data_IF_014841332671
#
_entry.id   IF_014841332671
#
_cell.length_a   1.000
_cell.length_b   1.000
_cell.length_c   1.000
_cell.angle_alpha   90.00
_cell.angle_beta   90.00
_cell.angle_gamma   90.00
#
_symmetry.space_group_name_H-M   'P 1'
#
loop_
_entity.id
_entity.type
_entity.pdbx_description
1 polymer ?
#
# COMPACT_ATOMS: atom_id res chain seq x y z
N UNK A 1 52.91 7.95 -5.07
CA UNK A 1 52.01 9.37 -4.69
C UNK A 1 51.38 9.65 -6.01
N UNK A 2 50.62 8.84 -6.68
CA UNK A 2 50.33 9.49 -7.78
C UNK A 2 49.22 11.15 -7.83
N UNK A 3 49.48 12.05 -8.95
CA UNK A 3 48.47 13.15 -8.45
C UNK A 3 47.38 12.67 -9.23
N UNK A 4 46.07 12.77 -8.16
CA UNK A 4 44.72 13.25 -8.68
C UNK A 4 44.79 13.85 -9.73
N UNK A 5 44.01 13.87 -10.71
CA UNK A 5 43.83 14.44 -12.33
C UNK A 5 42.51 15.81 -11.52
N UNK A 6 42.74 16.51 -11.28
CA UNK A 6 41.55 17.53 -11.23
C UNK A 6 41.21 18.33 -12.71
N UNK A 7 41.12 17.70 -13.34
CA UNK A 7 40.72 18.56 -14.68
C UNK A 7 39.01 19.02 -14.28
N UNK A 8 38.87 20.16 -15.01
CA UNK A 8 37.95 20.94 -14.16
C UNK A 8 36.83 19.99 -15.43
N UNK A 9 35.61 19.59 -14.51
CA UNK A 9 33.98 19.27 -15.60
C UNK A 9 33.63 20.28 -15.67
N UNK A 10 33.19 19.75 -17.51
CA UNK A 10 32.56 20.44 -18.43
C UNK A 10 31.46 20.78 -17.90
N UNK A 11 30.94 22.15 -17.96
CA UNK A 11 29.35 22.43 -17.41
C UNK A 11 28.29 21.74 -18.18
N UNK A 12 28.32 21.64 -19.51
CA UNK A 12 27.78 20.77 -20.23
C UNK A 12 27.75 19.02 -19.92
N UNK A 13 28.80 19.00 -19.45
CA UNK A 13 28.57 17.60 -19.21
C UNK A 13 27.47 16.97 -17.84
N UNK A 14 27.51 18.18 -16.94
CA UNK A 14 27.00 17.94 -15.61
C UNK A 14 25.65 18.48 -15.36
N UNK A 15 25.44 19.04 -16.39
CA UNK A 15 24.07 19.63 -17.05
C UNK A 15 23.17 18.05 -17.46
N UNK A 16 24.03 17.51 -18.87
CA UNK A 16 23.47 15.91 -18.96
C UNK A 16 23.22 15.17 -18.05
N UNK A 17 24.33 14.90 -17.27
CA UNK A 17 23.84 14.11 -15.77
C UNK A 17 22.80 14.38 -15.01
N UNK A 18 23.15 15.68 -14.95
CA UNK A 18 21.57 15.88 -13.89
C UNK A 18 20.51 16.08 -14.69
N UNK A 19 20.21 15.77 -15.80
CA UNK A 19 18.96 15.71 -16.79
C UNK A 19 18.40 14.44 -16.55
N UNK A 20 19.56 13.48 -17.22
CA UNK A 20 19.38 12.01 -17.13
C UNK A 20 19.07 11.87 -15.53
N UNK A 21 19.74 12.24 -14.68
CA UNK A 21 19.55 11.45 -13.59
C UNK A 21 17.73 11.81 -12.80
N UNK A 22 17.27 12.96 -13.39
CA UNK A 22 16.12 13.57 -13.16
C UNK A 22 15.16 12.26 -13.65
N UNK A 23 15.41 12.63 -14.99
CA UNK A 23 14.10 11.21 -15.98
C UNK A 23 14.17 10.29 -15.30
N UNK A 24 15.91 9.29 -15.20
CA UNK A 24 15.82 8.04 -14.33
C UNK A 24 14.92 8.28 -12.64
N UNK A 25 14.61 9.32 -12.11
CA UNK A 25 14.41 9.65 -11.18
C UNK A 25 12.57 9.34 -11.24
N UNK A 26 12.19 9.95 -12.06
CA UNK A 26 10.72 10.69 -12.95
C UNK A 26 10.53 8.68 -13.27
N UNK A 27 11.14 8.39 -14.42
CA UNK A 27 10.66 6.92 -14.23
C UNK A 27 10.56 5.87 -13.19
N UNK A 28 11.21 6.21 -12.66
CA UNK A 28 11.35 5.19 -11.14
C UNK A 28 10.29 5.53 -10.19
N UNK A 29 9.91 7.01 -9.88
CA UNK A 29 8.37 7.31 -8.84
C UNK A 29 7.26 7.04 -9.78
N UNK A 30 7.03 7.15 -11.53
CA UNK A 30 6.12 6.59 -12.12
C UNK A 30 6.08 5.50 -11.68
N UNK A 31 7.01 4.10 -12.19
CA UNK A 31 7.36 2.63 -12.12
C UNK A 31 6.42 2.60 -10.50
N UNK A 32 7.18 3.03 -9.35
CA UNK A 32 6.76 3.02 -7.73
C UNK A 32 5.05 3.33 -7.85
N UNK A 33 4.92 4.06 -8.47
CA UNK A 33 3.50 4.89 -8.32
C UNK A 33 2.15 3.68 -9.11
N UNK A 34 2.68 3.37 -10.13
CA UNK A 34 2.07 2.30 -10.98
C UNK A 34 2.05 0.93 -10.50
N UNK A 35 2.70 0.52 -9.09
CA UNK A 35 3.09 -0.71 -8.59
C UNK A 35 1.91 -0.51 -7.64
N UNK A 36 2.04 0.71 -6.44
CA UNK A 36 1.18 0.48 -5.85
C UNK A 36 -0.34 0.81 -6.10
N UNK A 37 -0.62 1.69 -7.18
CA UNK A 37 -1.79 1.59 -7.83
C UNK A 37 -2.39 0.13 -8.24
N UNK A 38 -1.73 -0.93 -8.14
CA UNK A 38 -2.20 -2.20 -8.97
C UNK A 38 -1.99 -3.04 -7.98
N UNK A 39 -1.12 -2.79 -6.19
CA UNK A 39 -1.66 -3.60 -4.94
C UNK A 39 -2.96 -2.97 -4.36
N UNK A 40 -3.62 -1.35 -4.77
CA UNK A 40 -4.70 -0.96 -4.34
C UNK A 40 -5.64 -1.38 -5.26
N UNK A 41 -5.50 -1.65 -6.53
CA UNK A 41 -6.54 -2.21 -6.87
C UNK A 41 -7.04 -3.73 -7.13
N UNK A 42 -6.02 -4.32 -6.78
CA UNK A 42 -6.40 -5.85 -5.87
C UNK A 42 -6.58 -5.95 -4.81
N UNK A 43 -6.70 -5.30 -4.00
CA UNK A 43 -7.20 -4.72 -2.55
C UNK A 43 -8.62 -4.51 -2.68
N UNK A 44 -8.58 -3.92 -3.81
CA UNK A 44 -10.26 -3.03 -3.61
C UNK A 44 -11.28 -4.44 -4.73
N UNK A 45 -10.49 -4.80 -5.35
CA UNK A 45 -11.67 -6.00 -5.76
C UNK A 45 -12.12 -6.94 -5.31
N UNK A 46 -10.98 -7.82 -4.10
CA UNK A 46 -11.27 -8.61 -2.82
C UNK A 46 -12.09 -7.81 -2.27
N UNK A 47 -11.90 -6.60 -1.46
CA UNK A 47 -12.67 -6.24 -1.07
C UNK A 47 -14.04 -6.00 -1.04
N UNK A 48 -14.59 -5.32 -2.70
CA UNK A 48 -15.39 -5.12 -3.35
C UNK A 48 -16.52 -6.65 -3.21
N UNK A 49 -16.06 -8.12 -3.66
CA UNK A 49 -16.59 -9.25 -3.05
C UNK A 49 -16.57 -9.23 -2.08
N UNK A 50 -16.34 -9.35 -1.05
CA UNK A 50 -16.31 -9.59 0.76
C UNK A 50 -17.26 -8.51 1.18
N UNK A 51 -17.80 -7.27 0.38
CA UNK A 51 -18.58 -5.99 1.02
C UNK A 51 -19.82 -6.64 0.44
N UNK A 52 -19.53 -7.56 -1.17
CA UNK A 52 -21.09 -7.48 -1.34
C UNK A 52 -21.91 -8.97 -1.42
N UNK A 53 -21.30 -9.95 -1.29
CA UNK A 53 -21.03 -11.29 -0.45
C UNK A 53 -21.29 -11.68 1.22
N UNK A 54 -20.18 -11.37 1.76
CA UNK A 54 -20.02 -11.68 3.18
C UNK A 54 -21.71 -11.69 4.08
N UNK A 55 -21.86 -10.36 4.20
CA UNK A 55 -23.17 -10.38 4.76
C UNK A 55 -24.80 -10.47 3.69
N UNK A 56 -24.79 -10.80 2.94
CA UNK A 56 -25.79 -11.08 2.13
C UNK A 56 -26.58 -12.42 2.29
N UNK A 57 -27.69 -12.29 2.28
CA UNK A 57 -28.90 -13.48 2.15
C UNK A 57 -28.35 -15.08 1.75
N UNK A 58 -28.42 -15.99 2.76
CA UNK A 58 -27.63 -17.35 2.11
C UNK A 58 -28.54 -17.20 0.64
N UNK A 59 -27.63 -18.34 -0.03
CA UNK A 59 -28.26 -18.57 -1.36
C UNK A 59 -28.23 -20.24 -1.64
N UNK A 60 -29.17 -21.02 -2.35
CA UNK A 60 -29.03 -22.42 -2.53
C UNK A 60 -27.72 -22.75 -2.81
N UNK A 61 -27.33 -23.80 -2.56
CA UNK A 61 -26.23 -24.47 -3.04
C UNK A 61 -25.91 -24.85 -4.66
N UNK A 62 -26.83 -25.44 -4.70
CA UNK A 62 -27.49 -25.67 -6.58
C UNK A 62 -27.20 -24.75 -7.82
N UNK A 63 -27.35 -23.44 -7.09
CA UNK A 63 -27.49 -22.39 -8.01
C UNK A 63 -26.19 -21.60 -8.22
N UNK A 64 -24.92 -21.97 -6.78
CA UNK A 64 -23.56 -21.57 -7.15
C UNK A 64 -22.80 -23.12 -7.74
N UNK A 65 -23.46 -23.77 -7.10
CA UNK A 65 -22.83 -25.27 -7.89
C UNK A 65 -23.42 -25.97 -8.48
N UNK A 66 -24.28 -25.88 -9.70
CA UNK A 66 -24.94 -26.89 -10.27
C UNK A 66 -24.51 -28.50 -10.41
N UNK A 67 -23.29 -28.88 -10.27
CA UNK A 67 -22.44 -30.13 -10.49
C UNK A 67 -21.51 -29.87 -9.64
N UNK A 68 -21.66 -31.61 -9.34
CA UNK A 68 -19.74 -31.28 -8.28
C UNK A 68 -18.65 -31.33 -8.69
N UNK A 69 -18.22 -30.98 -10.12
CA UNK A 69 -17.03 -30.38 -10.65
C UNK A 69 -17.31 -29.03 -11.24
N UNK A 70 -18.53 -28.33 -10.63
CA UNK A 70 -18.47 -26.59 -10.62
C UNK A 70 -17.31 -26.14 -10.24
N UNK A 71 -17.50 -25.04 -10.66
CA UNK A 71 -15.77 -24.13 -9.83
C UNK A 71 -16.75 -23.24 -9.42
N UNK A 72 -16.27 -22.72 -8.24
CA UNK A 72 -16.60 -21.13 -7.95
C UNK A 72 -16.80 -20.16 -8.43
N UNK A 73 -16.68 -19.09 -8.98
CA UNK A 73 -16.11 -18.26 -9.56
C UNK A 73 -15.59 -17.17 -8.20
N UNK A 74 -14.32 -16.64 -8.98
CA UNK A 74 -14.09 -15.53 -8.07
C UNK A 74 -14.76 -14.06 -7.37
N UNK A 75 -15.66 -14.28 -8.23
CA UNK A 75 -17.04 -12.93 -8.19
C UNK A 75 -18.08 -13.94 -7.11
N UNK A 76 -17.91 -14.78 -6.50
CA UNK A 76 -19.01 -15.91 -5.92
C UNK A 76 -18.16 -15.64 -4.71
N UNK A 77 -17.03 -15.29 -4.55
CA UNK A 77 -16.50 -15.92 -3.35
C UNK A 77 -16.65 -15.57 -2.19
N UNK A 78 -16.94 -15.94 -0.80
CA UNK A 78 -17.37 -15.26 0.33
C UNK A 78 -18.66 -15.75 0.15
N UNK A 79 -19.78 -16.39 -0.95
CA UNK A 79 -21.39 -16.14 -0.85
C UNK A 79 -21.71 -17.21 0.23
N UNK A 80 -22.54 -16.30 0.97
CA UNK A 80 -23.12 -17.52 1.80
C UNK A 80 -24.08 -18.60 1.27
N UNK A 81 -24.13 -19.84 1.45
CA UNK A 81 -25.11 -20.90 1.45
C UNK A 81 -25.58 -21.37 2.70
N UNK A 82 -26.64 -21.61 2.77
CA UNK A 82 -27.69 -22.84 3.57
C UNK A 82 -27.64 -23.76 2.91
N UNK A 83 -27.24 -24.70 3.87
CA UNK A 83 -27.20 -26.36 3.57
C UNK A 83 -27.73 -27.22 4.86
N UNK A 84 -28.73 -28.07 4.29
CA UNK A 84 -29.39 -29.01 5.51
C UNK A 84 -28.83 -30.77 5.14
N UNK A 85 -28.62 -31.18 5.80
CA UNK A 85 -27.73 -32.28 6.01
C UNK A 85 -27.36 -32.59 7.37
N UNK A 86 -25.74 -33.66 7.63
CA UNK A 86 -25.45 -33.90 8.55
C UNK A 86 -24.17 -34.21 7.73
N UNK A 87 -23.20 -33.71 9.12
CA UNK A 87 -21.38 -34.22 9.10
C UNK A 87 -21.32 -35.99 9.38
N UNK A 88 -19.97 -35.81 8.21
CA UNK A 88 -19.82 -37.14 8.45
C UNK A 88 -18.56 -37.23 9.36
N UNK A 89 -19.08 -38.11 10.52
CA UNK A 89 -18.59 -38.98 11.78
C UNK A 89 -17.88 -39.71 11.51
N UNK A 90 -17.43 -40.55 10.68
CA UNK A 90 -16.82 -42.34 10.39
C UNK A 90 -15.67 -41.69 10.43
N UNK A 91 -14.92 -42.62 10.92
CA UNK A 91 -13.58 -42.34 11.04
C UNK A 91 -12.55 -42.48 10.04
N UNK A 92 -11.92 -41.26 10.23
CA UNK A 92 -11.44 -40.95 8.67
C UNK A 92 -11.94 -39.85 8.18
N UNK A 93 -13.48 -39.05 8.59
CA UNK A 93 -13.75 -37.65 7.65
C UNK A 93 -13.94 -36.54 8.36
N UNK A 94 -12.81 -36.74 9.76
CA UNK A 94 -12.37 -35.41 9.98
C UNK A 94 -10.72 -35.41 9.55
N UNK A 95 -10.36 -34.15 8.88
CA UNK A 95 -9.18 -33.35 8.37
C UNK A 95 -9.02 -32.36 9.10
N UNK A 96 -7.71 -32.27 9.19
CA UNK A 96 -6.79 -31.10 9.84
C UNK A 96 -6.25 -30.63 8.94
N UNK A 97 -6.36 -29.02 8.85
CA UNK A 97 -5.72 -28.40 7.12
C UNK A 97 -4.71 -27.41 7.97
N UNK A 98 -3.15 -28.20 8.27
CA UNK A 98 -2.09 -27.63 8.85
C UNK A 98 -1.35 -26.17 8.57
N UNK A 99 -0.64 -25.33 9.35
CA UNK A 99 -0.06 -24.15 9.37
C UNK A 99 -1.14 -23.04 8.95
N UNK A 100 -2.25 -23.12 9.62
CA UNK A 100 -3.17 -22.06 9.65
C UNK A 100 -2.88 -20.98 10.89
N UNK A 101 -2.59 -19.78 11.13
CA UNK A 101 -2.38 -18.68 11.76
C UNK A 101 -3.46 -18.05 12.19
N UNK A 102 -3.74 -17.84 13.16
CA UNK A 102 -4.81 -16.94 13.76
C UNK A 102 -3.88 -16.36 15.42
N UNK A 103 -3.83 -14.87 15.38
CA UNK A 103 -3.01 -14.02 15.71
C UNK A 103 -1.96 -14.33 15.75
N UNK A 104 -1.08 -15.04 16.77
CA UNK A 104 0.65 -14.94 16.95
C UNK A 104 0.82 -16.41 16.87
N UNK A 105 -0.35 -17.42 17.10
CA UNK A 105 -0.26 -19.07 16.83
C UNK A 105 -0.41 -19.46 15.46
N UNK A 106 0.39 -20.46 15.45
CA UNK A 106 -0.07 -21.44 14.08
C UNK A 106 -0.77 -23.07 14.59
N UNK A 107 -2.03 -23.11 14.28
CA UNK A 107 -2.77 -24.28 14.19
C UNK A 107 -3.68 -25.36 13.37
N UNK A 108 -4.87 -25.68 13.56
CA UNK A 108 -5.31 -26.04 12.43
C UNK A 108 -6.57 -25.35 12.10
N UNK A 109 -7.36 -25.82 11.11
CA UNK A 109 -8.38 -25.83 10.74
C UNK A 109 -9.10 -27.29 11.15
N UNK A 110 -10.24 -27.29 11.42
CA UNK A 110 -10.72 -28.50 11.50
C UNK A 110 -11.73 -28.60 10.37
N UNK A 111 -11.83 -29.60 9.23
CA UNK A 111 -12.29 -29.67 7.80
C UNK A 111 -12.78 -30.83 8.15
N UNK A 112 -14.41 -30.88 8.19
CA UNK A 112 -15.69 -31.80 7.85
C UNK A 112 -16.30 -32.17 6.55
N UNK A 113 -16.57 -33.26 6.16
CA UNK A 113 -17.39 -33.75 5.40
C UNK A 113 -19.24 -32.98 5.48
N UNK A 114 -19.64 -32.29 4.74
CA UNK A 114 -21.22 -32.23 5.31
C UNK A 114 -21.68 -32.93 3.94
N UNK A 115 -22.78 -33.58 4.39
CA UNK A 115 -23.71 -34.86 3.27
C UNK A 115 -24.91 -33.73 2.86
N UNK A 116 -25.25 -33.91 1.70
CA UNK A 116 -26.84 -32.97 1.60
C UNK A 116 -27.46 -33.84 1.03
N UNK A 117 -28.48 -33.52 0.56
CA UNK A 117 -29.23 -33.86 -0.62
C UNK A 117 -28.50 -33.42 -2.01
N UNK A 118 -27.94 -32.23 -2.24
CA UNK A 118 -27.27 -31.68 -3.45
C UNK A 118 -26.04 -31.81 -3.36
N UNK A 119 -25.59 -33.28 -2.54
CA UNK A 119 -24.27 -33.10 -2.68
C UNK A 119 -23.35 -32.74 -1.44
N UNK A 120 -22.14 -33.55 -1.37
CA UNK A 120 -21.31 -33.47 -0.34
C UNK A 120 -20.06 -31.84 -0.20
N UNK A 121 -20.35 -31.18 0.87
CA UNK A 121 -19.26 -29.62 0.51
C UNK A 121 -18.51 -29.98 1.93
N UNK A 122 -17.39 -29.78 2.14
CA UNK A 122 -16.53 -29.64 2.63
C UNK A 122 -16.79 -28.44 3.94
N UNK A 123 -16.36 -28.81 5.15
CA UNK A 123 -16.56 -27.56 5.46
C UNK A 123 -15.59 -27.37 7.10
N UNK A 124 -14.81 -26.39 6.74
CA UNK A 124 -14.06 -25.85 8.23
C UNK A 124 -14.86 -25.26 9.29
N UNK A 125 -15.26 -25.84 10.18
CA UNK A 125 -15.63 -25.36 11.32
C UNK A 125 -15.24 -24.78 12.11
N UNK A 126 -13.90 -24.69 12.23
CA UNK A 126 -12.68 -23.33 12.50
C UNK A 126 -11.69 -23.90 13.01
N UNK A 127 -10.61 -23.21 14.05
CA UNK A 127 -9.45 -22.82 14.21
C UNK A 127 -9.09 -23.82 15.29
N UNK A 128 -8.15 -24.95 15.69
CA UNK A 128 -7.31 -25.52 16.64
C UNK A 128 -6.41 -25.29 16.69
N UNK A 129 -6.03 -25.17 18.03
CA UNK A 129 -4.42 -24.92 18.46
C UNK A 129 -3.63 -26.59 18.04
N UNK A 130 -2.47 -26.04 18.29
CA UNK A 130 -1.84 -26.90 17.96
C UNK A 130 -1.21 -27.59 19.34
N UNK A 131 -0.51 -28.64 19.00
CA UNK A 131 0.74 -29.61 20.33
C UNK A 131 1.73 -28.62 20.44
N UNK A 132 2.32 -29.36 21.96
CA UNK A 132 3.76 -28.48 21.80
C UNK A 132 4.47 -28.67 21.01
N UNK A 133 4.79 -29.04 20.44
CA UNK A 133 5.79 -29.95 18.82
C UNK A 133 5.14 -29.21 17.57
N UNK A 134 3.60 -28.69 17.44
CA UNK A 134 2.91 -28.06 16.21
C UNK A 134 2.87 -29.21 15.21
N UNK A 135 2.64 -30.41 15.59
CA UNK A 135 2.59 -31.87 14.35
C UNK A 135 1.23 -32.22 14.74
N UNK A 136 0.04 -32.00 15.11
CA UNK A 136 -0.97 -32.10 15.25
C UNK A 136 -2.31 -31.26 16.16
N UNK A 137 -3.03 -30.81 16.18
CA UNK A 137 -4.29 -30.41 16.49
C UNK A 137 -3.86 -31.14 17.94
N UNK A 138 -3.74 -30.13 19.03
CA UNK A 138 -3.76 -30.07 20.57
C UNK A 138 -5.25 -30.68 21.09
N UNK A 139 -6.66 -30.72 20.89
CA UNK A 139 -7.96 -31.26 20.75
C UNK A 139 -8.29 -31.01 19.76
N UNK A 140 -8.63 -32.40 19.45
CA UNK A 140 -10.26 -32.89 18.39
C UNK A 140 -11.27 -32.22 19.29
N UNK A 141 -11.88 -31.34 18.86
CA UNK A 141 -13.73 -31.01 19.09
C UNK A 141 -14.18 -32.16 18.21
N UNK A 142 -15.56 -31.98 19.30
CA UNK A 142 -16.49 -33.26 18.56
C UNK A 142 -17.23 -32.24 17.91
N UNK A 143 -17.83 -33.69 16.55
CA UNK A 143 -18.80 -33.00 15.94
C UNK A 143 -19.83 -33.12 15.73
N UNK A 144 -21.11 -32.40 15.61
CA UNK A 144 -22.60 -32.75 15.76
C UNK A 144 -23.09 -33.96 15.14
N UNK A 145 -23.64 -34.60 15.61
CA UNK A 145 -24.70 -36.01 15.08
C UNK A 145 -26.09 -34.95 14.41
N UNK A 146 -26.30 -36.22 13.58
CA UNK A 146 -27.79 -35.53 13.26
C UNK A 146 -28.10 -34.78 12.29
N UNK A 147 -29.04 -34.76 12.34
CA UNK A 147 -29.82 -33.51 10.85
C UNK A 147 -29.73 -32.51 11.36
N UNK A 148 -28.41 -31.47 10.95
CA UNK A 148 -28.65 -29.54 11.18
C UNK A 148 -28.66 -29.26 10.00
N UNK A 149 -28.53 -27.61 10.19
CA UNK A 149 -28.81 -26.89 8.95
C UNK A 149 -27.66 -25.67 9.43
N UNK A 150 -26.54 -25.65 8.48
CA UNK A 150 -25.28 -24.69 8.60
C UNK A 150 -25.47 -23.57 7.49
N UNK A 151 -24.80 -22.23 7.95
CA UNK A 151 -24.61 -21.52 7.07
C UNK A 151 -23.55 -21.30 6.76
N UNK A 152 -22.82 -21.39 5.85
CA UNK A 152 -21.32 -21.50 5.19
C UNK A 152 -20.56 -20.20 4.43
N UNK A 153 -19.84 -19.70 4.36
CA UNK A 153 -19.50 -18.59 3.17
C UNK A 153 -18.69 -19.90 2.30
N UNK A 154 -19.18 -20.00 1.21
CA UNK A 154 -18.35 -20.46 -0.05
C UNK A 154 -16.94 -19.86 -0.33
N UNK A 155 -15.98 -20.67 -0.58
CA UNK A 155 -14.54 -20.56 -0.80
C UNK A 155 -14.06 -20.86 -1.65
N UNK A 156 -13.50 -20.55 -3.25
CA UNK A 156 -12.93 -21.31 -4.01
C UNK A 156 -11.63 -22.36 -3.32
N UNK A 157 -11.44 -23.05 -4.38
CA UNK A 157 -10.46 -24.30 -3.16
C UNK A 157 -9.10 -23.71 -3.26
N UNK A 158 -8.36 -24.09 -2.49
CA UNK A 158 -7.00 -23.80 -2.43
C UNK A 158 -6.23 -24.30 -3.35
N UNK A 159 -4.54 -23.58 -3.99
CA UNK A 159 -3.98 -24.50 -4.76
C UNK A 159 -3.45 -25.41 -3.74
N UNK A 160 -3.00 -26.54 -4.41
CA UNK A 160 -2.27 -27.90 -3.84
C UNK A 160 -1.02 -27.37 -3.71
N UNK A 161 -0.67 -27.13 -2.46
CA UNK A 161 0.93 -27.06 -1.80
C UNK A 161 1.76 -28.27 -1.93
N UNK A 162 2.72 -28.39 -2.23
CA UNK A 162 3.81 -29.87 -2.76
C UNK A 162 2.95 -31.09 -2.89
N UNK A 163 4.13 -31.97 -3.10
CA UNK A 163 4.15 -33.23 -3.19
C UNK A 163 4.21 -33.89 -2.12
N UNK A 164 4.40 -33.96 -0.88
CA UNK A 164 5.18 -34.95 0.13
C UNK A 164 3.48 -34.90 0.36
N UNK A 165 3.80 -36.46 1.11
CA UNK A 165 2.86 -36.87 1.71
C UNK A 165 2.19 -36.15 2.94
N UNK A 166 0.95 -36.20 3.32
CA UNK A 166 0.75 -35.54 4.52
C UNK A 166 0.52 -36.38 5.77
N UNK A 167 0.99 -36.42 6.80
CA UNK A 167 0.23 -37.33 7.84
C UNK A 167 -1.24 -37.73 7.73
N UNK A 168 -1.46 -38.82 8.36
CA UNK A 168 -3.03 -39.67 8.55
C UNK A 168 -3.70 -38.44 8.96
N UNK A 169 -4.68 -38.07 9.05
CA UNK A 169 -5.84 -36.74 8.80
C UNK A 169 -5.41 -35.70 8.75
N UNK A 170 -4.37 -35.53 8.11
CA UNK A 170 -3.73 -34.06 7.99
C UNK A 170 -3.76 -33.71 6.49
N UNK A 171 -3.96 -31.80 5.83
CA UNK A 171 -4.16 -31.80 4.62
C UNK A 171 -3.59 -30.25 4.88
N UNK A 172 -2.35 -29.88 3.77
CA UNK A 172 -1.69 -28.98 3.63
C UNK A 172 -2.69 -27.88 3.17
N UNK A 173 -3.91 -27.94 2.18
CA UNK A 173 -4.44 -26.84 1.52
C UNK A 173 -5.81 -27.55 1.40
N UNK A 174 -7.04 -26.45 1.59
CA UNK A 174 -8.04 -27.08 1.13
C UNK A 174 -8.84 -26.95 -0.33
N UNK A 175 -8.30 -27.93 -0.65
CA UNK A 175 -8.45 -28.63 -2.04
C UNK A 175 -9.40 -29.96 -2.81
N UNK A 176 -10.53 -30.00 -2.56
CA UNK A 176 -11.22 -31.45 -2.54
C UNK A 176 -10.76 -32.12 -2.88
N UNK A 177 -10.81 -31.67 -4.21
CA UNK A 177 -10.28 -32.47 -5.31
C UNK A 177 -8.82 -33.55 -5.29
N UNK A 178 -8.09 -33.34 -4.02
CA UNK A 178 -7.05 -34.30 -3.82
C UNK A 178 -7.44 -35.19 -3.04
N UNK A 179 -8.24 -34.94 -2.61
CA UNK A 179 -8.93 -36.42 -1.32
C UNK A 179 -10.39 -36.64 -1.54
N UNK A 180 -11.03 -36.12 -2.36
CA UNK A 180 -12.39 -36.39 -2.56
C UNK A 180 -13.06 -37.84 -2.74
N UNK A 181 -12.03 -38.62 -3.25
CA UNK A 181 -12.18 -40.21 -3.35
C UNK A 181 -11.56 -40.81 -2.59
N UNK A 182 -11.05 -40.82 -1.48
CA UNK A 182 -10.30 -41.09 -0.21
C UNK A 182 -11.92 -40.95 1.05
N UNK A 183 -12.59 -39.88 0.74
CA UNK A 183 -13.50 -39.41 1.93
C UNK A 183 -14.61 -40.40 2.31
N UNK A 184 -14.72 -41.34 3.48
CA UNK A 184 -15.87 -41.90 3.69
C UNK A 184 -17.23 -41.40 3.95
N UNK A 185 -17.55 -41.13 2.67
CA UNK A 185 -18.70 -40.47 2.09
C UNK A 185 -20.00 -40.86 1.17
N UNK A 186 -20.96 -40.19 1.63
CA UNK A 186 -22.14 -41.02 0.38
C UNK A 186 -22.87 -40.02 -0.32
N UNK A 187 -22.52 -40.25 -1.52
CA UNK A 187 -22.93 -39.79 -2.80
C UNK A 187 -21.38 -38.49 -3.45
N UNK A 188 -21.60 -37.43 -4.50
CA UNK A 188 -20.47 -36.56 -4.85
C UNK A 188 -20.45 -35.36 -4.12
N UNK A 189 -18.72 -35.35 -3.99
CA UNK A 189 -18.32 -34.05 -3.41
C UNK A 189 -18.13 -33.06 -4.39
N UNK A 190 -18.53 -32.08 -3.87
CA UNK A 190 -17.90 -30.48 -4.64
C UNK A 190 -16.49 -30.22 -4.83
N UNK A 191 -16.14 -30.37 -5.89
CA UNK A 191 -14.65 -30.21 -6.08
C UNK A 191 -14.41 -28.88 -6.22
N UNK A 192 -15.00 -27.81 -6.75
CA UNK A 192 -14.76 -26.58 -6.94
C UNK A 192 -14.94 -25.43 -5.67
N UNK A 193 -15.05 -26.03 -5.06
CA UNK A 193 -15.81 -24.64 -3.53
C UNK A 193 -15.46 -25.81 -2.32
N UNK A 194 -15.21 -24.75 -1.48
CA UNK A 194 -15.58 -25.50 0.15
C UNK A 194 -16.34 -24.08 1.07
N UNK A 195 -16.76 -24.83 2.11
CA UNK A 195 -17.31 -23.54 2.79
C UNK A 195 -16.87 -23.37 4.73
N UNK A 196 -16.80 -22.06 4.74
CA UNK A 196 -16.27 -21.67 6.03
C UNK A 196 -17.48 -21.09 7.09
N UNK A 197 -17.71 -22.09 7.79
CA UNK A 197 -18.51 -22.09 8.77
C UNK A 197 -18.95 -20.81 9.55
N UNK A 198 -20.59 -20.10 9.47
CA UNK A 198 -21.08 -19.04 10.40
C UNK A 198 -21.40 -19.53 11.07
N UNK A 199 -22.20 -20.54 10.81
CA UNK A 199 -23.48 -20.88 11.67
C UNK A 199 -24.17 -22.26 11.48
N UNK A 200 -24.48 -22.80 12.77
CA UNK A 200 -24.79 -24.26 12.24
C UNK A 200 -26.26 -24.66 14.24
N UNK A 201 -26.85 -25.06 12.98
CA UNK A 201 -27.96 -25.82 14.73
C UNK A 201 -29.16 -26.37 14.11
N UNK A 202 -29.96 -27.07 14.75
CA UNK A 202 -29.34 -27.21 16.10
C UNK A 202 -28.34 -28.30 16.25
N UNK A 203 -27.84 -28.04 17.70
CA UNK A 203 -26.84 -28.71 18.19
C UNK A 203 -25.96 -27.81 19.37
N UNK A 204 -25.95 -29.03 20.57
CA UNK A 204 -25.13 -28.58 21.93
C UNK A 204 -23.72 -28.36 22.21
N UNK A 205 -23.33 -29.05 20.92
CA UNK A 205 -21.52 -29.56 20.75
C UNK A 205 -21.20 -28.23 20.29
N UNK A 206 -19.62 -27.66 20.91
CA UNK A 206 -19.43 -26.56 21.01
C UNK A 206 -18.41 -26.66 19.80
N UNK A 207 -18.21 -25.37 18.80
CA UNK A 207 -18.16 -25.39 18.02
C UNK A 207 -16.28 -24.77 18.34
N UNK A 208 -15.52 -25.41 17.35
CA UNK A 208 -13.72 -24.96 17.35
C UNK A 208 -13.38 -23.40 17.07
N UNK A 209 -12.69 -22.46 17.99
CA UNK A 209 -12.17 -21.00 17.23
C UNK A 209 -13.11 -20.83 16.07
N UNK A 210 -13.88 -19.46 16.12
CA UNK A 210 -14.29 -19.21 14.87
C UNK A 210 -13.66 -18.36 14.17
N UNK A 211 -13.35 -18.24 12.71
CA UNK A 211 -12.50 -18.08 11.75
C UNK A 211 -13.00 -16.58 11.67
N UNK A 212 -11.62 -15.76 11.64
CA UNK A 212 -11.81 -14.10 11.72
C UNK A 212 -12.28 -13.50 10.43
N UNK A 213 -13.27 -12.44 10.32
CA UNK A 213 -14.00 -11.72 9.39
C UNK A 213 -12.69 -11.44 8.61
N UNK A 214 -12.50 -11.42 6.79
CA UNK A 214 -11.48 -11.08 6.45
C UNK A 214 -11.20 -9.55 6.35
N UNK A 215 -10.20 -8.90 6.13
CA UNK A 215 -10.02 -7.61 6.45
C UNK A 215 -9.95 -7.37 4.98
N UNK A 216 -11.12 -5.92 5.25
CA UNK A 216 -11.13 -5.04 3.96
C UNK A 216 -10.42 -3.87 4.06
N UNK A 217 -9.99 -3.37 4.57
CA UNK A 217 -9.05 -2.25 4.59
C UNK A 217 -7.93 -2.87 3.52
N UNK A 218 -8.29 -0.86 2.21
CA UNK A 218 -7.35 -1.04 1.35
C UNK A 218 -5.78 -0.91 1.71
N UNK A 219 -5.65 -0.27 2.77
CA UNK A 219 -4.14 0.56 3.25
C UNK A 219 -4.50 1.82 2.44
N UNK A 220 -3.05 2.22 2.99
CA UNK A 220 -2.28 4.12 2.06
C UNK A 220 -1.84 3.69 1.04
N UNK A 221 -2.09 2.35 0.07
CA UNK A 221 -1.89 2.17 -1.12
C UNK A 221 -1.82 3.20 -2.41
N UNK A 222 -3.31 3.76 -2.09
CA UNK A 222 -3.93 4.71 -3.15
C UNK A 222 -2.80 5.74 -2.90
N UNK A 223 -2.74 6.46 -1.52
CA UNK A 223 -1.69 7.55 -0.96
C UNK A 223 -1.13 7.66 -1.95
N UNK A 224 0.13 6.63 -1.30
CA UNK A 224 1.64 6.22 -1.47
C UNK A 224 1.72 6.56 -3.34
N UNK A 225 0.52 5.86 -4.03
CA UNK A 225 0.52 6.24 -5.75
C UNK A 225 0.56 7.39 -6.12
N UNK A 226 -0.33 8.08 -5.32
CA UNK A 226 -0.59 9.73 -5.48
C UNK A 226 0.76 10.53 -5.51
N UNK A 227 1.94 10.39 -4.35
CA UNK A 227 3.05 10.49 -3.55
C UNK A 227 4.17 10.63 -4.37
N UNK A 228 4.20 9.13 -5.01
CA UNK A 228 5.18 8.91 -5.94
C UNK A 228 4.92 9.45 -7.01
N UNK A 229 3.71 9.78 -7.98
CA UNK A 229 3.16 10.80 -9.14
C UNK A 229 3.47 12.40 -8.97
N UNK A 230 3.37 12.75 -7.93
CA UNK A 230 3.32 14.34 -6.73
C UNK A 230 5.42 14.47 -7.21
N UNK A 231 6.04 13.39 -6.80
CA UNK A 231 7.20 13.25 -6.96
C UNK A 231 7.92 13.20 -8.01
N UNK A 232 7.16 12.31 -9.08
CA UNK A 232 8.06 12.62 -10.16
C UNK A 232 7.88 13.92 -11.00
N UNK A 233 6.53 14.30 -10.86
CA UNK A 233 6.38 15.84 -10.89
C UNK A 233 7.20 16.98 -10.64
N UNK A 234 7.90 16.66 -9.39
CA UNK A 234 8.26 17.76 -8.66
C UNK A 234 9.72 18.03 -8.78
N UNK A 235 10.68 17.02 -9.31
CA UNK A 235 11.95 17.00 -10.04
C UNK A 235 12.08 17.85 -10.89
N UNK A 236 11.57 17.93 -12.34
CA UNK A 236 11.69 18.45 -13.51
C UNK A 236 11.02 20.23 -13.03
N UNK A 237 10.02 19.98 -12.40
CA UNK A 237 9.13 21.46 -12.48
C UNK A 237 10.34 22.10 -10.98
N UNK A 238 11.53 21.62 -10.17
CA UNK A 238 12.56 22.25 -9.70
C UNK A 238 13.58 22.72 -10.55
N UNK A 239 14.03 22.04 -11.75
CA UNK A 239 14.72 21.92 -12.57
C UNK A 239 14.00 23.25 -13.57
N UNK A 240 12.70 23.55 -14.03
CA UNK A 240 12.23 24.18 -14.65
C UNK A 240 11.87 25.71 -13.99
N UNK A 241 12.01 26.03 -12.60
CA UNK A 241 11.79 27.12 -11.59
C UNK A 241 13.36 27.09 -11.62
N UNK A 242 14.39 26.42 -11.77
CA UNK A 242 15.87 26.35 -11.66
C UNK A 242 16.68 27.27 -13.03
N UNK A 243 15.71 26.71 -13.84
CA UNK A 243 16.56 27.05 -15.27
C UNK A 243 15.79 28.17 -15.48
N UNK A 244 14.57 29.14 -15.46
CA UNK A 244 14.11 30.22 -15.11
C UNK A 244 15.00 32.09 -14.50
N UNK A 245 15.02 30.75 -13.21
CA UNK A 245 15.63 31.98 -12.72
C UNK A 245 17.11 32.47 -13.08
N UNK A 246 18.17 30.89 -13.46
CA UNK A 246 19.36 31.46 -13.78
C UNK A 246 18.94 32.07 -15.11
N UNK A 247 18.12 32.20 -16.44
CA UNK A 247 18.06 32.86 -17.42
C UNK A 247 17.58 34.42 -17.09
N UNK A 248 17.09 34.74 -15.76
CA UNK A 248 16.81 35.92 -15.53
C UNK A 248 18.06 36.72 -14.85
N UNK A 249 18.55 35.94 -13.81
CA UNK A 249 20.11 36.76 -13.20
C UNK A 249 20.85 37.26 -14.66
N UNK A 250 21.04 35.99 -15.90
CA UNK A 250 21.92 36.46 -16.84
C UNK A 250 21.26 37.38 -17.99
N UNK A 251 20.11 37.37 -17.96
CA UNK A 251 19.84 38.70 -18.87
C UNK A 251 19.50 40.00 -18.12
N UNK A 252 19.63 40.57 -16.91
CA UNK A 252 19.82 41.11 -15.68
C UNK A 252 21.26 41.84 -15.66
N UNK A 253 21.90 40.36 -15.82
CA UNK A 253 23.65 40.41 -15.56
C UNK A 253 24.08 41.57 -16.99
N UNK A 254 23.25 40.88 -18.21
CA UNK A 254 23.96 41.43 -19.21
C UNK A 254 23.06 43.04 -19.59
N UNK A 255 21.86 42.97 -18.85
CA UNK A 255 21.77 44.48 -19.16
C UNK A 255 22.18 45.70 -18.47
N UNK A 256 22.74 45.05 -17.14
CA UNK A 256 23.88 45.94 -16.44
C UNK A 256 25.24 46.37 -16.61
N UNK A 257 25.41 44.94 -17.70
CA UNK A 257 27.22 45.13 -18.13
C UNK A 257 26.62 46.15 -19.81
N UNK A 258 25.63 46.08 -20.12
CA UNK A 258 25.59 46.75 -21.29
C UNK A 258 25.10 48.14 -20.80
N UNK A 259 24.49 48.42 -19.73
CA UNK A 259 23.90 50.06 -19.08
C UNK A 259 25.75 50.57 -18.62
N UNK A 260 26.61 49.89 -18.15
CA UNK A 260 27.80 50.32 -17.91
C UNK A 260 28.55 50.93 -18.94
N UNK A 261 28.66 49.78 -19.97
CA UNK A 261 29.39 50.47 -20.94
C UNK A 261 28.96 51.32 -21.92
N UNK A 262 27.58 51.31 -21.88
CA UNK A 262 27.07 52.83 -22.44
C UNK A 262 27.36 54.35 -21.86
N UNK A 263 27.42 53.99 -20.69
CA UNK A 263 28.01 55.02 -19.68
C UNK A 263 29.24 55.63 -19.77
N UNK A 264 30.35 54.45 -20.13
CA UNK A 264 31.62 54.95 -20.24
C UNK A 264 31.69 55.36 -21.92
N UNK A 265 30.99 55.17 -22.69
CA UNK A 265 30.09 55.68 -24.13
C UNK A 265 30.71 57.09 -23.85
N UNK A 266 29.52 57.44 -23.02
CA UNK A 266 28.86 58.81 -23.31
C UNK A 266 29.89 59.52 -22.21
N UNK A 267 30.64 58.88 -21.15
CA UNK A 267 31.74 59.86 -20.59
C UNK A 267 33.34 59.82 -21.32
N UNK A 268 33.22 59.40 -22.62
CA UNK A 268 34.59 59.43 -23.09
C UNK A 268 34.31 60.13 -24.65
N UNK A 269 33.32 60.86 -24.60
CA UNK A 269 33.14 61.96 -25.86
C UNK A 269 33.80 63.15 -25.26
N UNK A 270 34.42 63.45 -25.61
CA UNK A 270 35.44 64.77 -25.10
C UNK A 270 34.16 66.50 -25.76
N UNK A 271 34.40 67.05 -24.86
CA UNK A 271 33.35 68.13 -25.04
C UNK A 271 34.13 69.23 -25.66
N UNK A 272 34.63 69.30 -26.84
CA UNK A 272 35.29 70.58 -27.85
C UNK A 272 34.11 70.34 -28.90
N UNK A 273 33.18 71.45 -29.06
CA UNK A 273 32.45 72.64 -29.05
C UNK A 273 31.44 73.78 -28.46
N UNK A 274 32.51 74.84 -27.68
CA UNK A 274 31.57 75.44 -26.99
C UNK A 274 32.39 76.90 -27.38
N UNK A 275 31.52 78.06 -28.04
CA UNK A 275 32.63 79.44 -27.81
C UNK A 275 32.31 80.53 -27.01
N UNK A 276 32.72 81.50 -26.75
CA UNK A 276 32.70 81.54 -25.25
C UNK A 276 32.02 82.47 -25.18
N UNK A 277 31.73 82.86 -23.76
CA UNK A 277 30.51 84.19 -22.60
C UNK A 277 31.18 85.17 -23.12
N UNK A 278 30.08 86.28 -22.69
CA UNK A 278 30.05 87.58 -22.87
C UNK A 278 30.12 87.36 -21.61
N UNK A 279 29.99 88.76 -20.69
CA UNK A 279 30.04 89.58 -19.41
C UNK A 279 29.14 89.71 -18.83
N UNK A 280 29.11 89.50 -17.41
CA UNK A 280 28.63 89.86 -16.10
C UNK A 280 28.18 90.86 -15.65
N UNK A 281 26.40 91.27 -15.45
CA UNK A 281 26.49 91.60 -13.62
C UNK A 281 24.59 91.60 -13.38
N UNK A 282 24.79 92.13 -11.90
CA UNK A 282 24.06 90.71 -10.83
C UNK A 282 22.75 91.31 -10.36
N UNK A 283 22.16 90.68 -9.82
CA UNK A 283 20.88 90.23 -8.71
C UNK A 283 20.58 89.06 -7.79
N UNK A 284 20.82 89.05 -6.61
CA UNK A 284 20.53 88.00 -5.62
C UNK A 284 18.70 88.59 -5.54
N UNK A 285 18.34 87.56 -4.11
CA UNK A 285 19.61 86.61 -3.75
C UNK A 285 18.21 85.36 -2.96
N UNK A 286 18.60 84.70 -2.28
CA UNK A 286 17.70 83.58 -1.80
C UNK A 286 18.11 82.11 -1.69
N UNK A 287 19.48 81.79 -0.70
CA UNK A 287 19.40 81.27 0.64
C UNK A 287 18.97 79.76 0.66
N UNK A 288 19.79 78.44 0.53
CA UNK A 288 19.59 77.37 1.40
C UNK A 288 19.73 77.47 2.80
N UNK A 289 19.81 76.18 3.02
CA UNK A 289 19.99 74.61 3.02
C UNK A 289 19.85 73.36 3.85
N UNK A 290 19.35 72.23 3.40
CA UNK A 290 19.80 71.37 4.38
C UNK A 290 18.85 70.61 5.65
N UNK A 291 19.54 69.62 5.85
CA UNK A 291 18.90 68.76 7.65
C UNK A 291 18.00 67.61 7.53
N UNK A 292 17.85 66.26 7.38
CA UNK A 292 18.47 65.50 8.35
C UNK A 292 17.93 64.43 8.89
N UNK A 293 17.88 63.32 8.85
CA UNK A 293 17.50 62.07 9.63
C UNK A 293 17.30 62.63 11.21
N UNK A 294 15.98 61.97 11.43
CA UNK A 294 16.27 60.95 12.95
C UNK A 294 14.97 59.83 12.23
N UNK A 295 14.75 58.88 13.14
CA UNK A 295 15.05 57.47 13.32
C UNK A 295 14.23 56.38 13.41
N UNK A 296 14.70 55.30 13.06
CA UNK A 296 13.89 53.79 13.79
C UNK A 296 12.72 54.08 15.13
N UNK A 297 11.43 53.38 14.46
CA UNK A 297 10.92 52.75 15.87
C UNK A 297 10.16 51.32 15.10
N UNK A 298 11.02 50.23 16.11
CA UNK A 298 10.35 49.69 16.96
C UNK A 298 9.20 48.80 16.92
N UNK A 299 9.15 47.61 16.50
CA UNK A 299 7.59 46.36 16.70
C UNK A 299 8.28 45.17 16.85
N UNK A 300 8.72 44.93 17.79
CA UNK A 300 8.95 43.14 17.74
C UNK A 300 7.58 43.15 17.82
N UNK A 301 7.42 41.82 16.85
CA UNK A 301 6.46 40.40 17.28
C UNK A 301 7.21 38.75 17.37
N UNK A 302 6.04 38.40 18.55
CA UNK A 302 7.10 37.04 18.94
C UNK A 302 6.62 36.06 17.90
N UNK A 303 7.80 34.63 18.13
CA UNK A 303 7.65 33.73 17.33
C UNK A 303 6.40 32.53 17.84
N UNK A 304 5.86 32.02 17.47
CA UNK A 304 4.87 31.12 17.45
C UNK A 304 5.74 29.59 18.24
N UNK A 305 5.27 29.73 19.37
CA UNK A 305 5.69 28.49 20.37
C UNK A 305 5.49 27.03 19.06
N UNK A 306 6.37 25.99 19.15
CA UNK A 306 6.40 25.19 19.01
C UNK A 306 5.80 24.53 19.64
N UNK A 307 4.22 23.79 18.82
CA UNK A 307 3.70 22.49 19.36
C UNK A 307 4.43 21.14 18.96
N UNK A 308 4.83 20.31 20.43
CA UNK A 308 5.35 19.10 20.07
C UNK A 308 4.52 18.25 19.50
N UNK A 309 4.60 18.19 18.65
CA UNK A 309 3.77 16.42 17.73
C UNK A 309 3.92 15.80 18.80
N UNK A 310 3.39 14.82 19.77
CA UNK A 310 3.39 13.63 20.16
C UNK A 310 3.39 12.85 18.88
N UNK A 311 4.78 11.61 19.19
CA UNK A 311 5.06 10.89 18.65
C UNK A 311 4.26 9.90 18.49
N UNK A 312 3.49 9.60 17.28
CA UNK A 312 2.74 8.23 17.26
C UNK A 312 3.27 6.69 17.74
N UNK A 313 2.61 5.95 18.21
CA UNK A 313 3.03 4.79 18.35
C UNK A 313 4.22 3.71 17.75
N UNK A 314 3.96 4.50 15.72
CA UNK A 314 3.95 3.75 15.06
C UNK A 314 5.83 4.14 14.85
N UNK A 315 5.98 5.63 15.09
CA UNK A 315 7.73 5.86 14.78
C UNK A 315 8.13 5.45 16.82
N UNK A 316 7.84 4.84 17.15
CA UNK A 316 8.76 4.31 18.79
C UNK A 316 8.76 2.71 18.40
N UNK A 317 8.28 1.88 17.26
CA UNK A 317 8.23 1.04 16.72
C UNK A 317 9.03 1.06 15.93
N UNK A 318 9.58 2.00 14.93
CA UNK A 318 10.57 2.06 13.83
C UNK A 318 11.68 2.52 14.43
N UNK A 319 11.93 3.20 15.43
CA UNK A 319 13.38 3.16 16.29
C UNK A 319 13.37 2.16 16.71
N UNK A 320 12.77 1.29 17.14
CA UNK A 320 13.03 -0.13 17.77
C UNK A 320 14.23 -1.08 17.20
N UNK A 321 13.34 -0.66 16.04
CA UNK A 321 13.78 -1.69 15.37
C UNK A 321 15.25 -1.17 14.24
N UNK A 322 15.92 -0.18 14.33
CA UNK A 322 16.88 0.55 13.95
C UNK A 322 18.20 0.03 15.44
N UNK A 323 17.79 0.22 16.27
CA UNK A 323 18.34 0.20 17.45
C UNK A 323 18.45 -1.38 17.66
N UNK A 324 17.92 -2.29 17.23
CA UNK A 324 18.27 -3.59 17.05
C UNK A 324 19.15 -4.49 16.43
N UNK A 325 19.58 -3.50 15.32
CA UNK A 325 20.42 -4.07 14.27
C UNK A 325 21.76 -3.11 14.26
N UNK A 326 22.24 -2.79 15.23
CA UNK A 326 23.20 -2.11 15.29
C UNK A 326 24.17 -2.31 16.69
N UNK A 327 23.47 -3.41 17.47
CA UNK A 327 24.08 -4.52 18.22
C UNK A 327 24.99 -6.04 18.20
#
# INVERSE_FOLDING_TARGET
MTPRDDSPRSPLRDAILAVTAILVAVALCIGLGVWQWHRFESKREVAATIRANYDAPPAQLRDLLPAPDSQLTAAQDWTPVELTGHYCTEPGCVLYVRNRPLGAAVGFWQLVPFETADGTVLIVRGWVDSDEVESAPAEEPEIPEGEITVVAHLRPEEPVLGDRTNPAGQVQSVNPAQFADQLPVDGPVHTGAYGDLVSESPTDIARPRPLEKPETSLGPHLSYAFQWWIFALFFPAALVVRARRARRDRLEAEAAERAATATVAADGEDPADVPPHGPRDPGAPGAAPAGSRIPRSRGGRPAPARRSRARTRDEEEEDALLDEHDR
#
